data_IF_895841882890
#
_entry.id   IF_895841882890
#
_cell.length_a   1.000
_cell.length_b   1.000
_cell.length_c   1.000
_cell.angle_alpha   90.00
_cell.angle_beta   90.00
_cell.angle_gamma   90.00
#
_symmetry.space_group_name_H-M   'P 1'
#
loop_
_entity.id
_entity.type
_entity.pdbx_description
1 polymer ?
#
# COMPACT_ATOMS: atom_id res chain seq x y z
N UNK A 1 -14.23 1.75 39.17
CA UNK A 1 -13.64 0.40 38.74
C UNK A 1 -14.16 -0.55 37.54
N UNK A 2 -13.66 -0.32 36.34
CA UNK A 2 -14.09 -0.96 35.20
C UNK A 2 -13.68 -2.67 35.10
N UNK A 3 -14.60 -3.33 35.18
CA UNK A 3 -14.10 -5.03 35.21
C UNK A 3 -13.88 -4.99 33.41
N UNK A 4 -12.31 -5.35 33.26
CA UNK A 4 -12.26 -6.47 32.51
C UNK A 4 -12.30 -7.70 32.42
N UNK A 5 -13.43 -7.91 31.92
CA UNK A 5 -14.24 -9.26 31.88
C UNK A 5 -13.07 -10.33 31.00
N UNK A 6 -12.44 -10.88 31.89
CA UNK A 6 -11.06 -12.22 30.36
C UNK A 6 -11.90 -13.23 31.03
N UNK A 7 -12.44 -13.77 29.59
CA UNK A 7 -13.52 -15.07 29.36
C UNK A 7 -12.31 -15.85 29.81
N UNK A 8 -13.09 -17.22 30.46
CA UNK A 8 -11.99 -18.31 30.49
C UNK A 8 -12.42 -19.21 29.76
N UNK A 9 -11.51 -19.84 29.18
CA UNK A 9 -11.83 -21.02 28.13
C UNK A 9 -13.15 -21.99 28.64
N UNK A 10 -14.41 -21.65 28.97
CA UNK A 10 -15.14 -22.58 29.55
C UNK A 10 -16.51 -22.18 28.77
N UNK A 11 -16.66 -21.28 28.06
CA UNK A 11 -17.97 -20.63 27.77
C UNK A 11 -18.39 -21.38 26.68
N UNK A 12 -19.69 -21.98 26.43
CA UNK A 12 -20.51 -22.55 24.97
C UNK A 12 -19.80 -21.69 23.87
N UNK A 13 -19.71 -22.65 22.90
CA UNK A 13 -19.35 -21.59 21.40
C UNK A 13 -20.62 -21.00 20.51
N UNK A 14 -21.71 -21.03 21.30
CA UNK A 14 -22.82 -20.67 20.74
C UNK A 14 -22.46 -19.28 21.69
N UNK A 15 -22.26 -18.83 22.64
CA UNK A 15 -22.51 -17.67 23.50
C UNK A 15 -21.12 -17.13 23.15
N UNK A 16 -19.85 -17.35 22.82
CA UNK A 16 -18.86 -16.38 22.30
C UNK A 16 -19.42 -16.46 20.98
N UNK A 17 -19.88 -16.83 20.32
CA UNK A 17 -20.37 -16.38 19.30
C UNK A 17 -21.96 -15.68 19.40
N UNK A 18 -22.76 -15.11 19.82
CA UNK A 18 -23.72 -14.75 20.40
C UNK A 18 -22.95 -12.94 21.17
N UNK A 19 -21.84 -13.27 21.81
CA UNK A 19 -20.76 -11.87 21.95
C UNK A 19 -20.24 -11.02 21.13
N UNK A 20 -19.43 -12.14 20.33
CA UNK A 20 -19.28 -11.65 19.31
C UNK A 20 -19.84 -10.96 18.16
N UNK A 21 -20.68 -11.26 18.16
CA UNK A 21 -22.19 -10.60 17.40
C UNK A 21 -22.90 -9.10 18.14
N UNK A 22 -22.78 -9.66 19.01
CA UNK A 22 -23.35 -7.62 19.80
C UNK A 22 -21.95 -7.23 19.45
N UNK A 23 -20.60 -7.47 19.56
CA UNK A 23 -19.52 -6.63 19.50
C UNK A 23 -19.45 -5.76 18.09
N UNK A 24 -19.35 -7.02 17.08
CA UNK A 24 -19.85 -6.46 15.76
C UNK A 24 -20.88 -5.94 15.46
N UNK A 25 -21.91 -5.58 16.07
CA UNK A 25 -23.41 -4.76 15.10
C UNK A 25 -22.54 -3.33 16.32
N UNK A 26 -22.03 -3.58 17.25
CA UNK A 26 -21.71 -2.17 18.00
C UNK A 26 -20.53 -1.40 16.90
N UNK A 27 -19.80 -2.20 15.87
CA UNK A 27 -18.70 -1.65 15.42
C UNK A 27 -17.50 -1.99 16.03
N UNK A 28 -17.41 -3.03 17.04
CA UNK A 28 -16.01 -3.65 17.63
C UNK A 28 -15.68 -4.34 17.27
N UNK A 29 -14.88 -4.35 15.87
CA UNK A 29 -14.70 -5.45 15.11
C UNK A 29 -13.47 -6.26 15.92
N UNK A 30 -12.45 -5.84 16.45
CA UNK A 30 -11.43 -6.26 17.03
C UNK A 30 -11.57 -7.41 18.01
N UNK A 31 -13.13 -7.05 19.18
CA UNK A 31 -13.47 -7.63 19.84
C UNK A 31 -14.10 -9.05 19.90
N UNK A 32 -14.77 -8.48 18.87
CA UNK A 32 -16.15 -9.55 18.20
C UNK A 32 -14.89 -10.75 17.17
N UNK A 33 -13.85 -10.49 16.53
CA UNK A 33 -12.62 -11.56 16.03
C UNK A 33 -12.38 -12.18 17.04
N UNK A 34 -12.03 -11.34 18.48
CA UNK A 34 -11.35 -12.47 19.72
C UNK A 34 -12.46 -13.21 19.89
N UNK A 35 -13.83 -13.17 20.00
CA UNK A 35 -14.57 -14.26 20.60
C UNK A 35 -15.15 -14.99 19.50
N UNK A 36 -15.11 -14.62 18.60
CA UNK A 36 -15.21 -15.76 16.89
C UNK A 36 -14.06 -16.70 17.12
N UNK A 37 -12.75 -16.28 17.11
CA UNK A 37 -11.61 -17.12 17.33
C UNK A 37 -12.07 -18.00 18.32
N UNK A 38 -12.06 -17.69 19.65
CA UNK A 38 -12.46 -18.48 20.74
C UNK A 38 -13.65 -19.43 20.48
N UNK A 39 -14.56 -18.91 19.82
CA UNK A 39 -15.87 -19.78 19.61
C UNK A 39 -14.98 -21.13 18.34
N UNK A 40 -14.28 -20.71 17.26
CA UNK A 40 -13.80 -21.01 16.41
C UNK A 40 -13.10 -22.06 17.28
N UNK A 41 -11.88 -22.25 18.04
CA UNK A 41 -10.85 -22.79 18.69
C UNK A 41 -11.91 -23.94 19.73
N UNK A 42 -13.19 -23.52 20.29
CA UNK A 42 -13.78 -24.68 21.54
C UNK A 42 -14.86 -25.48 20.26
N UNK A 43 -15.13 -25.25 18.97
CA UNK A 43 -15.40 -25.82 18.02
C UNK A 43 -15.14 -25.85 16.37
N UNK A 44 -14.08 -26.18 15.95
CA UNK A 44 -13.28 -26.17 15.23
C UNK A 44 -13.75 -26.83 13.80
N UNK A 45 -14.55 -27.54 14.13
CA UNK A 45 -15.73 -27.98 12.82
C UNK A 45 -16.54 -27.38 12.46
N UNK A 46 -16.97 -26.33 12.99
CA UNK A 46 -18.44 -25.31 12.71
C UNK A 46 -17.20 -24.27 12.08
N UNK A 47 -18.27 -24.25 10.70
CA UNK A 47 -17.77 -23.51 9.57
C UNK A 47 -18.08 -21.45 9.79
N UNK A 48 -19.37 -22.05 10.66
CA UNK A 48 -19.99 -20.37 10.83
C UNK A 48 -18.97 -19.59 11.69
N UNK A 49 -18.38 -20.27 12.92
CA UNK A 49 -17.83 -19.30 13.54
C UNK A 49 -16.41 -18.27 12.86
N UNK A 50 -16.13 -19.33 12.14
CA UNK A 50 -14.28 -19.26 10.86
C UNK A 50 -14.90 -18.44 9.94
N UNK A 51 -16.67 -18.51 9.56
CA UNK A 51 -16.87 -17.33 8.49
C UNK A 51 -17.67 -15.86 9.29
N UNK A 52 -17.93 -15.83 10.57
CA UNK A 52 -18.08 -14.87 11.34
C UNK A 52 -16.68 -13.97 11.52
N UNK A 53 -15.98 -14.49 11.79
CA UNK A 53 -14.32 -14.24 11.50
C UNK A 53 -13.73 -13.50 10.70
N UNK A 54 -13.96 -14.24 10.03
CA UNK A 54 -12.99 -13.62 8.18
C UNK A 54 -14.30 -12.49 8.21
N UNK A 55 -15.77 -12.07 8.65
CA UNK A 55 -16.52 -10.72 8.12
C UNK A 55 -15.78 -9.78 9.26
N UNK A 56 -15.60 -9.87 10.27
CA UNK A 56 -14.87 -9.05 11.49
C UNK A 56 -13.22 -8.77 10.73
N UNK A 57 -12.52 -9.59 10.35
CA UNK A 57 -11.52 -9.18 9.77
C UNK A 57 -11.91 -8.41 8.78
N UNK A 58 -12.63 -8.77 7.63
CA UNK A 58 -12.75 -7.89 7.11
C UNK A 58 -13.26 -6.55 7.10
N UNK A 59 -13.94 -6.14 7.98
CA UNK A 59 -14.27 -5.00 8.43
C UNK A 59 -13.29 -3.97 9.06
N UNK A 60 -12.19 -4.80 9.88
CA UNK A 60 -10.45 -4.43 9.93
C UNK A 60 -10.04 -3.95 8.96
N UNK A 61 -10.07 -4.38 7.56
CA UNK A 61 -9.21 -4.52 6.38
C UNK A 61 -8.00 -5.02 6.41
N UNK A 62 -8.31 -6.22 7.51
CA UNK A 62 -7.13 -7.27 7.30
C UNK A 62 -7.53 -8.49 6.47
N UNK A 63 -7.59 -8.01 5.06
CA UNK A 63 -7.90 -8.98 3.74
C UNK A 63 -6.97 -10.02 3.65
N UNK A 64 -5.78 -10.53 4.14
CA UNK A 64 -5.28 -11.43 3.87
C UNK A 64 -5.61 -12.41 4.88
N UNK A 65 -5.87 -12.21 6.49
CA UNK A 65 -6.39 -13.05 7.18
C UNK A 65 -7.57 -13.37 7.10
N UNK A 66 -8.51 -12.70 6.79
CA UNK A 66 -10.19 -12.68 6.42
C UNK A 66 -10.48 -14.06 5.11
N UNK A 67 -9.06 -13.58 3.99
CA UNK A 67 -9.01 -14.84 2.92
C UNK A 67 -8.73 -16.09 3.19
N UNK A 68 -7.73 -16.10 3.95
CA UNK A 68 -7.44 -17.30 5.28
C UNK A 68 -8.84 -18.15 5.42
N UNK A 69 -9.29 -16.90 6.37
CA UNK A 69 -10.20 -17.73 7.53
C UNK A 69 -11.65 -18.15 6.02
N UNK A 70 -12.12 -17.25 5.16
CA UNK A 70 -12.74 -18.12 4.12
C UNK A 70 -12.77 -18.73 3.71
N UNK A 71 -11.05 -19.49 3.09
CA UNK A 71 -10.56 -20.54 2.73
C UNK A 71 -11.34 -22.01 3.72
N UNK A 72 -10.32 -22.07 4.54
CA UNK A 72 -10.77 -22.60 6.04
C UNK A 72 -12.35 -22.82 6.58
N UNK A 73 -12.98 -21.71 6.11
CA UNK A 73 -14.47 -21.88 6.34
C UNK A 73 -14.98 -22.50 5.08
N UNK A 74 -14.68 -22.39 4.21
CA UNK A 74 -15.31 -23.81 2.92
C UNK A 74 -14.56 -25.09 2.79
N UNK A 75 -13.76 -24.85 3.01
CA UNK A 75 -12.76 -26.42 4.14
C UNK A 75 -13.95 -27.30 4.84
N UNK A 76 -14.70 -26.23 5.49
CA UNK A 76 -15.21 -26.74 6.74
C UNK A 76 -16.69 -27.18 6.66
N UNK A 77 -16.80 -26.69 5.80
CA UNK A 77 -18.45 -26.04 5.45
C UNK A 77 -18.85 -27.78 4.80
N UNK A 78 -20.08 -28.45 5.12
CA UNK A 78 -20.44 -29.23 4.24
C UNK A 78 -21.04 -28.66 3.04
N UNK A 79 -20.86 -28.77 1.95
CA UNK A 79 -21.66 -28.54 1.14
C UNK A 79 -23.18 -28.69 1.03
N UNK A 80 -24.21 -27.17 0.70
CA UNK A 80 -24.96 -27.32 0.47
C UNK A 80 -26.00 -26.12 1.01
N UNK A 81 -25.34 -25.18 1.56
CA UNK A 81 -25.66 -23.61 1.79
C UNK A 81 -25.43 -22.82 0.98
N UNK A 82 -26.82 -22.46 0.39
CA UNK A 82 -26.40 -21.03 -1.05
C UNK A 82 -26.43 -19.94 -0.17
N UNK A 83 -26.86 -19.86 0.77
CA UNK A 83 -26.77 -18.16 1.33
C UNK A 83 -25.42 -18.34 2.06
N UNK A 84 -25.20 -19.27 2.90
CA UNK A 84 -23.43 -19.55 3.27
C UNK A 84 -22.55 -19.29 2.44
N UNK A 85 -22.29 -19.45 1.14
CA UNK A 85 -21.27 -19.54 -0.02
C UNK A 85 -21.42 -18.69 -0.58
N UNK A 86 -22.55 -17.74 -0.63
CA UNK A 86 -23.14 -15.94 -1.45
C UNK A 86 -21.96 -15.37 -0.34
N UNK A 87 -22.23 -14.97 0.70
CA UNK A 87 -21.55 -14.33 1.69
C UNK A 87 -19.93 -14.39 1.87
N UNK A 88 -19.74 -15.74 2.05
CA UNK A 88 -17.94 -16.01 1.70
C UNK A 88 -17.77 -15.76 -0.09
N UNK A 89 -18.64 -15.91 -0.90
CA UNK A 89 -17.95 -15.93 -2.21
C UNK A 89 -17.97 -13.77 -2.01
N UNK A 90 -19.22 -13.30 -2.01
CA UNK A 90 -18.88 -11.93 -1.80
C UNK A 90 -17.97 -11.02 -1.21
N UNK A 91 -17.63 -11.28 0.05
CA UNK A 91 -16.30 -11.24 0.71
C UNK A 91 -15.27 -11.37 0.26
N UNK A 92 -15.19 -13.10 -0.42
CA UNK A 92 -13.68 -13.42 -0.42
C UNK A 92 -13.54 -12.25 -1.90
N UNK A 93 -14.00 -11.65 -3.07
CA UNK A 93 -14.09 -11.13 -4.41
C UNK A 93 -13.44 -9.63 -3.52
N UNK A 94 -13.59 -9.54 -2.86
CA UNK A 94 -13.28 -8.01 -1.97
C UNK A 94 -12.05 -8.13 -1.16
N UNK A 95 -11.63 -9.12 -0.78
CA UNK A 95 -10.24 -9.39 0.10
C UNK A 95 -9.75 -9.40 -1.36
N UNK A 96 -9.85 -10.34 -2.23
CA UNK A 96 -8.78 -10.25 -3.36
C UNK A 96 -9.00 -8.98 -4.10
N UNK A 97 -9.98 -8.23 -4.17
CA UNK A 97 -9.63 -6.85 -4.65
C UNK A 97 -8.87 -5.94 -4.23
N UNK A 98 -8.75 -6.06 -2.64
CA UNK A 98 -8.83 -4.37 -2.07
C UNK A 98 -7.24 -5.03 -0.67
N UNK A 99 -7.11 -6.52 -1.16
CA UNK A 99 -6.04 -6.71 0.04
C UNK A 99 -4.93 -7.33 -0.98
N UNK A 100 -3.58 -7.37 -0.48
CA UNK A 100 -2.32 -7.82 -1.11
C UNK A 100 -2.19 -9.29 -0.61
N UNK A 101 -2.66 -10.22 -1.28
CA UNK A 101 -3.06 -11.67 -1.35
C UNK A 101 -1.72 -12.15 -2.00
N UNK A 102 -0.56 -13.13 -0.78
CA UNK A 102 0.63 -13.76 -1.19
C UNK A 102 -0.14 -14.85 -2.53
N UNK A 103 1.20 -14.77 -3.15
CA UNK A 103 0.82 -15.68 -4.80
C UNK A 103 0.43 -16.98 -4.44
N UNK A 104 1.44 -17.63 -3.64
CA UNK A 104 1.73 -18.88 -3.51
C UNK A 104 0.21 -19.44 -2.72
N UNK A 105 -0.15 -18.24 -1.77
CA UNK A 105 -1.14 -18.29 -0.93
C UNK A 105 -2.30 -18.48 -1.75
N UNK A 106 -2.88 -17.55 -2.86
CA UNK A 106 -3.56 -17.67 -3.50
C UNK A 106 -3.62 -19.06 -4.67
N UNK A 107 -2.50 -19.14 -5.30
CA UNK A 107 -2.10 -20.48 -5.98
C UNK A 107 -2.46 -21.62 -4.93
N UNK A 108 -2.11 -21.97 -3.57
CA UNK A 108 -2.94 -23.43 -3.05
C UNK A 108 -4.39 -22.94 -3.19
N UNK A 109 -4.96 -21.79 -3.31
CA UNK A 109 -6.71 -21.62 -2.76
C UNK A 109 -7.27 -21.88 -4.11
N UNK A 110 -6.68 -22.02 -5.62
CA UNK A 110 -7.41 -21.49 -6.44
C UNK A 110 -8.38 -22.53 -6.37
N UNK A 111 -8.60 -23.64 -6.44
CA UNK A 111 -10.27 -25.14 -6.13
C UNK A 111 -10.74 -24.16 -5.41
N UNK A 112 -10.77 -23.34 -4.27
CA UNK A 112 -11.38 -22.89 -3.11
C UNK A 112 -11.93 -21.53 -3.97
N UNK A 113 -11.23 -20.91 -4.39
CA UNK A 113 -11.75 -19.13 -5.05
C UNK A 113 -12.57 -19.91 -6.36
N UNK A 114 -12.24 -20.23 -7.53
CA UNK A 114 -12.96 -20.81 -8.82
C UNK A 114 -14.62 -21.53 -8.13
N UNK A 115 -14.45 -22.50 -6.68
CA UNK A 115 -15.97 -22.66 -6.16
C UNK A 115 -16.64 -21.64 -6.10
N UNK A 116 -16.38 -20.77 -5.56
CA UNK A 116 -16.71 -19.84 -4.42
C UNK A 116 -17.28 -18.77 -5.85
N UNK A 117 -16.72 -18.45 -6.73
CA UNK A 117 -17.14 -17.40 -8.20
C UNK A 117 -17.78 -18.04 -9.19
N UNK A 118 -18.08 -19.51 -9.19
CA UNK A 118 -19.25 -20.10 -10.16
C UNK A 118 -20.26 -20.13 -9.23
N UNK A 119 -20.52 -20.22 -7.71
CA UNK A 119 -21.81 -19.95 -7.12
C UNK A 119 -22.09 -18.64 -6.61
N UNK A 120 -21.94 -17.45 -7.30
CA UNK A 120 -21.86 -16.00 -7.18
C UNK A 120 -21.05 -15.40 -7.69
N UNK A 121 -21.05 -14.88 -8.93
CA UNK A 121 -20.39 -13.87 -9.79
C UNK A 121 -21.21 -12.62 -9.28
N UNK A 122 -20.03 -11.72 -9.00
CA UNK A 122 -20.22 -10.70 -9.01
C UNK A 122 -19.78 -9.31 -9.73
N UNK A 123 -19.86 -8.40 -9.94
CA UNK A 123 -19.26 -6.97 -9.98
C UNK A 123 -17.76 -7.32 -9.47
N UNK A 124 -17.51 -7.39 -8.68
CA UNK A 124 -16.14 -7.77 -7.59
C UNK A 124 -15.39 -8.44 -8.07
N UNK A 125 -16.20 -9.62 -8.47
CA UNK A 125 -15.09 -11.19 -9.04
C UNK A 125 -14.85 -10.56 -10.81
N UNK A 126 -15.42 -10.06 -11.62
CA UNK A 126 -15.17 -9.37 -13.02
C UNK A 126 -14.50 -8.07 -12.54
N UNK A 127 -14.02 -7.55 -11.48
CA UNK A 127 -12.57 -6.61 -11.59
C UNK A 127 -11.85 -7.14 -10.88
N UNK A 128 -11.49 -8.32 -9.84
CA UNK A 128 -10.28 -9.28 -9.54
C UNK A 128 -9.95 -9.78 -11.03
N UNK A 129 -10.85 -10.76 -11.63
CA UNK A 129 -10.54 -11.50 -12.78
C UNK A 129 -9.88 -10.57 -13.99
N UNK A 130 -10.29 -8.83 -14.41
CA UNK A 130 -9.73 -8.45 -14.80
C UNK A 130 -8.38 -7.45 -14.39
N UNK A 131 -8.36 -7.59 -13.07
CA UNK A 131 -6.92 -7.28 -12.28
C UNK A 131 -5.79 -8.03 -12.72
N UNK A 132 -6.31 -9.56 -12.45
CA UNK A 132 -5.75 -10.56 -12.29
C UNK A 132 -4.78 -11.28 -13.64
N UNK A 133 -5.77 -10.61 -14.78
CA UNK A 133 -5.31 -10.80 -16.17
C UNK A 133 -4.08 -9.90 -16.43
N UNK A 134 -4.64 -8.48 -16.02
CA UNK A 134 -3.58 -7.21 -16.34
C UNK A 134 -2.39 -7.38 -15.32
N UNK A 135 -2.33 -8.38 -14.54
CA UNK A 135 -1.01 -8.45 -13.74
C UNK A 135 -0.39 -9.91 -14.66
N UNK A 136 -1.30 -10.62 -15.16
CA UNK A 136 -0.38 -11.65 -15.97
C UNK A 136 -0.07 -10.86 -17.18
N UNK A 137 -0.88 -10.27 -17.70
CA UNK A 137 -0.67 -9.67 -19.03
C UNK A 137 0.95 -8.85 -18.53
N UNK A 138 0.98 -8.03 -17.57
CA UNK A 138 2.17 -6.85 -17.05
C UNK A 138 3.35 -8.33 -17.02
N UNK A 139 3.17 -9.21 -16.22
CA UNK A 139 4.25 -10.37 -16.08
C UNK A 139 4.63 -10.91 -17.34
N UNK A 140 3.77 -10.91 -18.12
CA UNK A 140 4.50 -11.83 -19.67
C UNK A 140 4.91 -10.96 -20.63
N UNK A 141 4.38 -9.24 -20.58
CA UNK A 141 5.15 -8.53 -21.30
C UNK A 141 5.67 -7.74 -21.05
N UNK A 142 6.61 -7.74 -19.73
CA UNK A 142 7.44 -7.33 -19.10
C UNK A 142 8.72 -7.22 -19.67
N UNK A 143 9.23 -8.60 -20.32
CA UNK A 143 10.10 -8.91 -21.03
C UNK A 143 10.21 -7.76 -22.71
N UNK A 144 8.96 -8.28 -23.23
CA UNK A 144 8.86 -7.55 -24.50
C UNK A 144 8.61 -5.73 -24.11
N UNK A 145 8.21 -5.56 -22.80
CA UNK A 145 8.30 -3.87 -22.74
C UNK A 145 9.38 -3.52 -22.30
N UNK A 146 10.47 -3.99 -22.00
CA UNK A 146 11.82 -3.89 -21.76
C UNK A 146 12.51 -4.21 -23.16
N UNK A 147 12.23 -4.80 -24.10
CA UNK A 147 13.35 -4.97 -24.91
C UNK A 147 12.57 -3.63 -25.98
N UNK A 148 11.18 -3.26 -25.76
CA UNK A 148 10.44 -2.04 -26.46
C UNK A 148 11.12 -0.42 -26.50
N UNK A 149 11.20 -0.87 -24.65
CA UNK A 149 11.88 0.61 -23.86
C UNK A 149 13.32 0.78 -24.24
N UNK A 150 14.20 -0.10 -24.68
CA UNK A 150 15.28 -0.23 -24.95
C UNK A 150 15.44 0.44 -26.43
N UNK A 151 14.47 -0.41 -27.02
CA UNK A 151 14.37 0.25 -28.70
C UNK A 151 14.07 1.52 -29.00
N UNK A 152 13.37 2.24 -27.97
CA UNK A 152 12.73 3.38 -28.11
C UNK A 152 13.37 4.44 -28.62
N UNK A 153 13.08 5.17 -29.54
CA UNK A 153 14.06 6.47 -30.21
C UNK A 153 14.30 7.23 -29.00
N UNK A 154 15.68 6.92 -28.30
CA UNK A 154 15.99 7.87 -28.07
C UNK A 154 16.38 9.62 -28.21
N UNK A 155 15.40 10.40 -27.96
CA UNK A 155 16.30 11.97 -28.44
C UNK A 155 17.23 12.54 -27.56
N UNK A 156 18.02 12.07 -28.38
CA UNK A 156 19.28 13.06 -27.60
C UNK A 156 19.42 14.56 -28.17
N UNK A 157 19.40 15.37 -27.32
CA UNK A 157 19.72 16.86 -27.17
C UNK A 157 20.76 16.93 -28.22
N UNK A 158 21.13 17.61 -28.43
CA UNK A 158 22.50 18.61 -29.18
C UNK A 158 23.32 18.50 -28.09
N UNK A 159 24.64 17.80 -28.51
CA UNK A 159 25.83 17.86 -27.25
C UNK A 159 25.74 19.67 -26.62
N UNK A 160 25.67 20.04 -25.56
CA UNK A 160 25.86 21.43 -25.22
C UNK A 160 26.88 21.37 -24.05
N UNK A 161 28.06 21.92 -24.73
CA UNK A 161 29.67 21.13 -23.74
C UNK A 161 28.92 22.50 -22.54
N UNK A 162 28.01 23.24 -22.45
CA UNK A 162 27.79 23.64 -21.38
C UNK A 162 27.43 23.00 -20.18
N UNK A 163 28.47 23.52 -18.89
CA UNK A 163 28.15 22.45 -18.08
C UNK A 163 26.87 23.37 -17.32
N UNK A 164 25.95 22.38 -16.53
CA UNK A 164 24.81 22.78 -16.65
C UNK A 164 24.82 22.37 -15.10
N UNK A 165 24.86 22.67 -14.04
CA UNK A 165 24.68 22.43 -12.41
C UNK A 165 23.05 22.38 -11.97
N UNK A 166 22.75 21.23 -12.03
CA UNK A 166 21.57 20.91 -11.06
C UNK A 166 21.85 20.79 -9.75
N UNK A 167 20.98 21.38 -9.18
CA UNK A 167 21.24 21.74 -7.32
C UNK A 167 20.76 20.53 -6.78
N UNK A 168 19.67 19.42 -7.56
CA UNK A 168 18.88 18.56 -6.62
C UNK A 168 19.14 17.47 -7.89
N UNK A 169 18.32 16.45 -7.28
CA UNK A 169 18.52 15.23 -8.08
C UNK A 169 19.62 14.32 -8.61
N UNK A 170 20.86 14.33 -7.52
CA UNK A 170 22.05 13.40 -7.62
C UNK A 170 21.91 12.28 -7.32
N UNK A 171 20.68 11.35 -7.47
CA UNK A 171 20.87 10.11 -6.96
C UNK A 171 21.72 9.00 -7.97
N UNK A 172 22.25 8.41 -7.25
CA UNK A 172 23.21 7.34 -7.71
C UNK A 172 22.91 6.83 -9.09
N UNK A 173 23.27 6.60 -10.05
CA UNK A 173 23.06 6.03 -11.32
C UNK A 173 22.58 4.67 -10.61
N UNK A 174 21.78 4.28 -11.28
CA UNK A 174 21.25 2.85 -11.04
C UNK A 174 20.41 2.68 -12.49
N UNK A 175 20.75 0.87 -12.65
CA UNK A 175 19.60 0.66 -13.82
C UNK A 175 18.09 0.60 -13.79
N UNK A 176 17.42 1.21 -14.20
CA UNK A 176 15.88 1.50 -14.44
C UNK A 176 15.34 -0.05 -14.93
N UNK A 177 16.27 -0.74 -15.62
CA UNK A 177 15.95 -2.56 -15.77
C UNK A 177 16.04 -3.19 -14.52
N UNK A 178 17.34 -3.18 -14.14
CA UNK A 178 17.78 -4.55 -13.14
C UNK A 178 17.52 -3.74 -12.08
N UNK A 179 17.25 -2.61 -11.51
CA UNK A 179 17.43 -2.08 -9.67
C UNK A 179 16.03 -1.82 -9.44
N UNK A 180 14.89 -1.71 -10.73
CA UNK A 180 13.71 -1.38 -9.77
C UNK A 180 12.82 -2.09 -9.76
N UNK A 181 11.83 -2.00 -7.93
CA UNK A 181 11.15 -2.41 -7.89
C UNK A 181 11.72 -3.46 -6.06
N UNK A 182 10.53 -4.22 -5.58
CA UNK A 182 11.40 -4.60 -4.45
C UNK A 182 12.29 -5.69 -4.58
N UNK A 183 12.85 -6.32 -5.59
CA UNK A 183 13.73 -7.34 -6.33
C UNK A 183 15.08 -6.01 -6.42
N UNK A 184 15.63 -5.47 -5.45
CA UNK A 184 16.81 -4.78 -5.50
C UNK A 184 18.03 -5.86 -5.48
N UNK A 185 18.53 -5.63 -6.97
CA UNK A 185 19.50 -6.12 -7.15
C UNK A 185 21.05 -5.98 -6.45
N UNK A 186 22.11 -6.17 -5.76
CA UNK A 186 23.20 -5.69 -4.88
C UNK A 186 24.14 -4.92 -5.95
N UNK A 187 23.49 -4.55 -7.12
CA UNK A 187 24.21 -3.68 -8.18
C UNK A 187 23.79 -2.03 -7.96
N UNK A 188 23.96 -1.69 -7.10
CA UNK A 188 23.52 0.17 -7.12
C UNK A 188 25.31 0.05 -5.77
N UNK A 189 25.74 1.26 -6.19
CA UNK A 189 25.62 2.26 -7.92
C UNK A 189 25.71 1.11 -8.83
N UNK A 190 25.65 1.79 -9.91
CA UNK A 190 25.71 1.15 -11.35
C UNK A 190 27.80 2.02 -11.51
N UNK A 191 28.43 0.66 -11.36
CA UNK A 191 29.93 1.17 -11.35
C UNK A 191 30.43 1.28 -12.67
N UNK A 192 30.16 2.64 -12.87
CA UNK A 192 30.61 3.77 -14.21
C UNK A 192 31.84 3.53 -14.27
N UNK A 193 32.99 3.69 -12.91
CA UNK A 193 33.97 3.72 -13.25
C UNK A 193 34.72 2.48 -13.57
N UNK A 194 34.13 1.09 -13.71
CA UNK A 194 34.59 0.23 -14.02
C UNK A 194 34.06 -0.51 -15.72
N UNK A 195 33.30 0.64 -16.00
CA UNK A 195 32.63 0.38 -17.81
C UNK A 195 34.04 0.79 -18.80
N UNK A 196 34.18 0.14 -19.30
CA UNK A 196 34.98 0.36 -21.07
C UNK A 196 34.08 1.63 -21.70
N UNK A 197 34.72 2.32 -22.36
CA UNK A 197 34.55 3.23 -23.20
C UNK A 197 33.38 2.69 -23.96
N UNK A 198 33.56 2.31 -24.74
CA UNK A 198 32.57 1.22 -25.35
C UNK A 198 31.29 0.85 -24.82
N UNK A 199 31.10 0.69 -23.71
CA UNK A 199 29.96 0.64 -22.89
C UNK A 199 29.66 1.82 -22.22
N UNK A 200 30.25 2.97 -21.90
CA UNK A 200 29.64 3.63 -21.24
C UNK A 200 28.79 4.68 -22.52
N UNK A 201 29.50 4.79 -23.53
CA UNK A 201 29.12 5.42 -24.80
C UNK A 201 27.60 5.24 -25.34
N UNK A 202 26.76 3.87 -24.94
CA UNK A 202 25.94 3.08 -25.16
C UNK A 202 25.15 3.42 -23.82
N UNK A 203 25.68 4.02 -23.00
CA UNK A 203 24.43 4.21 -22.03
C UNK A 203 23.69 5.80 -22.03
N UNK A 204 22.28 5.61 -21.24
CA UNK A 204 21.48 6.84 -21.77
C UNK A 204 20.74 6.92 -20.28
N UNK A 205 21.23 7.96 -20.16
CA UNK A 205 20.74 8.58 -18.69
C UNK A 205 19.17 9.04 -18.61
N UNK A 206 18.25 8.53 -17.76
CA UNK A 206 16.93 9.31 -17.71
C UNK A 206 17.24 10.11 -16.67
N UNK A 207 16.69 11.28 -16.76
CA UNK A 207 16.42 12.45 -15.44
C UNK A 207 14.97 11.96 -15.38
N UNK A 208 14.69 11.86 -14.31
CA UNK A 208 12.73 11.54 -13.87
C UNK A 208 13.39 12.01 -12.23
N UNK A 209 13.06 13.32 -12.22
CA UNK A 209 12.70 13.51 -10.66
C UNK A 209 11.55 13.49 -9.99
N UNK A 210 11.60 12.83 -8.71
CA UNK A 210 10.66 12.27 -7.37
C UNK A 210 9.81 13.55 -7.41
N UNK A 211 8.71 13.63 -8.33
CA UNK A 211 7.55 15.23 -7.58
C UNK A 211 6.87 14.75 -6.35
N UNK A 212 6.80 13.36 -5.97
CA UNK A 212 6.35 12.97 -4.47
C UNK A 212 6.51 13.70 -3.54
N UNK A 213 7.97 13.63 -3.24
CA UNK A 213 8.53 15.00 -1.75
C UNK A 213 7.91 16.39 -1.89
N UNK A 214 8.16 16.31 -3.33
CA UNK A 214 7.79 18.43 -3.38
C UNK A 214 6.27 18.48 -3.44
N UNK A 215 5.33 17.01 -4.08
CA UNK A 215 3.95 17.12 -4.13
C UNK A 215 3.35 17.37 -2.38
N UNK A 216 4.52 16.51 -1.55
CA UNK A 216 3.85 16.13 -0.14
C UNK A 216 4.08 17.78 0.59
N UNK A 217 5.45 18.17 0.50
CA UNK A 217 5.62 19.17 0.63
C UNK A 217 4.98 20.76 0.42
N UNK A 218 4.40 20.89 -0.92
CA UNK A 218 3.01 21.41 -1.14
C UNK A 218 1.51 21.45 -0.63
N UNK A 219 1.41 20.29 -0.55
CA UNK A 219 -0.16 19.87 0.15
C UNK A 219 0.04 19.90 1.48
N UNK A 220 1.19 19.64 2.89
CA UNK A 220 1.88 20.39 3.36
C UNK A 220 1.29 22.30 3.68
N UNK A 221 2.09 22.82 2.51
CA UNK A 221 2.00 24.18 2.96
C UNK A 221 0.35 24.66 3.06
N UNK A 222 -0.24 23.61 1.80
CA UNK A 222 -1.99 23.87 1.54
C UNK A 222 -2.74 23.70 2.63
N UNK A 223 -2.27 22.51 3.65
CA UNK A 223 -2.67 22.26 4.82
C UNK A 223 -2.55 23.47 5.75
N UNK A 224 -1.20 23.86 5.99
CA UNK A 224 -0.74 25.11 7.08
C UNK A 224 -1.55 26.39 6.53
N UNK A 225 -1.70 26.39 5.44
CA UNK A 225 -2.81 27.89 4.79
C UNK A 225 -4.09 27.79 5.02
N UNK A 226 -4.87 26.71 5.30
CA UNK A 226 -5.81 26.38 5.36
C UNK A 226 -6.71 26.72 6.81
N UNK A 227 -5.35 26.05 7.54
CA UNK A 227 -5.14 25.93 9.16
C UNK A 227 -5.32 28.09 9.82
N UNK A 228 -5.99 27.75 10.83
CA UNK A 228 -6.60 29.21 11.11
C UNK A 228 -5.41 29.87 12.40
N UNK A 229 -4.34 29.14 11.85
CA UNK A 229 -3.21 29.02 12.86
C UNK A 229 -1.94 30.19 12.75
N UNK A 230 -2.22 30.87 11.25
CA UNK A 230 -1.12 31.86 11.08
C UNK A 230 -1.60 33.12 10.68
N UNK A 231 -0.78 34.36 10.72
CA UNK A 231 -1.40 35.58 10.80
C UNK A 231 -1.33 36.10 8.89
N UNK A 232 -1.90 37.04 8.64
CA UNK A 232 -1.81 36.97 6.89
C UNK A 232 -0.63 37.52 6.80
N UNK A 233 0.63 37.98 7.29
CA UNK A 233 2.04 38.25 6.54
C UNK A 233 2.59 36.25 6.60
N UNK A 234 2.26 35.34 7.35
CA UNK A 234 2.56 34.56 7.13
C UNK A 234 1.98 33.60 6.46
N UNK A 235 0.66 33.80 5.97
CA UNK A 235 0.26 33.71 4.61
C UNK A 235 0.09 33.82 3.53
N UNK A 236 0.66 34.78 3.24
CA UNK A 236 1.50 35.95 2.32
C UNK A 236 2.41 35.02 1.50
N UNK A 237 3.04 34.49 3.07
CA UNK A 237 4.81 34.10 2.89
C UNK A 237 4.28 32.64 2.40
N UNK A 238 3.53 31.68 2.76
CA UNK A 238 2.88 30.55 2.65
C UNK A 238 2.30 30.37 1.45
N UNK A 239 1.50 31.58 0.71
CA UNK A 239 1.25 31.35 -0.97
C UNK A 239 2.38 31.57 -1.60
N UNK A 240 3.45 32.61 -1.13
CA UNK A 240 4.64 32.71 -2.05
C UNK A 240 5.69 31.80 -2.42
N UNK A 241 5.46 30.75 -0.66
CA UNK A 241 6.41 29.22 -0.96
C UNK A 241 5.21 28.37 -1.92
N UNK A 242 4.40 28.42 -1.66
CA UNK A 242 3.53 27.38 -3.07
C UNK A 242 4.15 27.94 -4.05
N UNK A 243 3.74 28.86 -4.78
CA UNK A 243 4.10 29.68 -5.86
C UNK A 243 5.50 29.93 -6.60
N UNK A 244 7.01 29.69 -5.93
CA UNK A 244 7.90 29.57 -5.94
C UNK A 244 8.34 28.07 -6.03
N UNK A 245 7.78 27.25 -5.31
CA UNK A 245 8.48 25.81 -5.24
C UNK A 245 7.54 25.32 -6.17
N UNK A 246 6.59 25.88 -7.06
CA UNK A 246 6.34 24.72 -8.20
C UNK A 246 6.82 25.61 -9.29
N UNK A 247 6.29 26.79 -9.54
CA UNK A 247 6.76 28.00 -10.77
C UNK A 247 8.04 28.48 -10.82
N UNK A 248 8.68 29.16 -9.44
CA UNK A 248 10.27 30.00 -9.30
C UNK A 248 11.31 29.04 -9.65
N UNK A 249 11.91 29.46 -10.64
CA UNK A 249 13.27 29.05 -10.99
C UNK A 249 14.34 29.46 -9.47
N UNK A 250 14.22 30.45 -9.01
CA UNK A 250 15.05 31.30 -7.84
C UNK A 250 14.03 31.47 -6.73
N UNK A 251 14.36 30.76 -5.74
CA UNK A 251 13.28 31.23 -4.57
C UNK A 251 14.00 32.21 -3.79
N UNK A 252 13.14 33.38 -3.46
CA UNK A 252 13.75 34.19 -1.85
C UNK A 252 14.01 33.81 -1.01
N UNK A 253 15.11 33.97 -0.23
CA UNK A 253 15.67 33.49 1.34
C UNK A 253 14.37 33.15 1.85
N UNK A 254 13.27 33.61 2.58
CA UNK A 254 12.14 33.47 3.36
C UNK A 254 11.09 32.10 2.89
N UNK A 255 10.87 32.26 1.70
CA UNK A 255 10.43 31.29 1.38
C UNK A 255 10.88 30.18 1.47
N UNK A 256 12.64 30.30 0.84
CA UNK A 256 13.44 28.83 1.00
C UNK A 256 13.67 28.29 2.58
N UNK A 257 13.72 29.21 3.18
CA UNK A 257 13.24 28.82 4.69
C UNK A 257 12.15 28.38 4.88
N UNK A 258 11.20 28.72 4.65
CA UNK A 258 9.56 28.28 4.77
C UNK A 258 10.00 26.93 4.76
N UNK A 259 9.98 26.40 3.47
CA UNK A 259 10.38 25.45 2.54
C UNK A 259 10.96 24.51 3.15
N UNK A 260 12.42 24.50 3.67
CA UNK A 260 13.07 23.65 4.60
C UNK A 260 12.66 23.26 6.10
N UNK A 261 11.80 24.25 6.56
CA UNK A 261 11.04 24.04 7.69
C UNK A 261 10.19 23.13 7.42
N UNK A 262 9.57 23.17 6.22
CA UNK A 262 8.14 22.12 6.09
C UNK A 262 9.37 20.89 5.88
N UNK A 263 9.46 20.52 4.73
CA UNK A 263 10.66 19.98 4.76
C UNK A 263 11.11 18.72 6.07
N UNK A 264 12.03 19.75 6.68
CA UNK A 264 12.10 19.37 8.07
C UNK A 264 11.47 18.66 8.73
N UNK A 265 10.50 19.34 8.96
CA UNK A 265 9.05 18.79 9.99
C UNK A 265 8.41 17.35 9.68
N UNK A 266 8.45 17.43 8.27
CA UNK A 266 8.03 16.10 7.18
C UNK A 266 8.66 15.17 7.62
N UNK A 267 9.99 15.19 6.97
CA UNK A 267 11.21 14.31 7.67
C UNK A 267 11.29 13.33 9.05
N UNK A 268 11.32 14.54 10.06
CA UNK A 268 10.83 14.40 11.01
C UNK A 268 10.04 13.43 12.28
N UNK A 269 8.47 14.09 11.29
CA UNK A 269 7.20 13.25 11.44
C UNK A 269 7.00 11.86 10.84
N UNK A 270 7.58 11.93 9.51
CA UNK A 270 7.42 10.27 8.85
C UNK A 270 8.62 8.90 9.80
N UNK A 271 9.70 10.06 10.18
CA UNK A 271 10.58 8.83 10.79
C UNK A 271 10.37 8.68 12.21
N UNK A 272 9.29 8.93 13.41
CA UNK A 272 8.72 8.40 14.20
C UNK A 272 7.85 7.27 13.86
N UNK A 273 8.07 6.04 14.90
CA UNK A 273 7.27 5.26 15.36
C UNK A 273 6.21 5.05 15.08
N UNK A 274 5.30 6.27 15.48
CA UNK A 274 4.47 7.02 14.90
C UNK A 274 3.86 8.16 14.93
N UNK A 275 4.21 8.14 13.26
CA UNK A 275 3.96 9.17 12.51
C UNK A 275 3.11 10.35 12.82
N UNK A 276 3.11 11.47 13.24
CA UNK A 276 2.04 12.45 13.58
C UNK A 276 2.48 13.42 12.19
N UNK A 277 0.77 12.77 11.68
CA UNK A 277 0.63 13.26 10.00
C UNK A 277 -0.56 13.85 9.73
N UNK A 278 -0.86 14.58 9.01
CA UNK A 278 -2.36 15.44 9.00
C UNK A 278 -3.25 14.22 8.29
N UNK A 279 -4.52 14.39 8.89
CA UNK A 279 -5.49 13.11 8.65
C UNK A 279 -5.87 12.77 7.51
N UNK A 280 -5.47 13.60 6.53
CA UNK A 280 -5.52 13.25 4.84
C UNK A 280 -4.09 12.27 4.04
N UNK A 281 -3.24 12.57 5.03
CA UNK A 281 -1.53 11.57 5.04
C UNK A 281 -1.17 10.28 5.64
N UNK A 282 -2.05 9.18 4.62
CA UNK A 282 -1.89 8.20 5.53
C UNK A 282 -0.58 7.48 5.04
N UNK A 283 0.51 6.75 5.97
CA UNK A 283 1.46 5.93 5.65
C UNK A 283 1.43 4.56 6.12
N UNK A 284 1.53 3.83 5.10
CA UNK A 284 1.42 2.23 5.44
C UNK A 284 2.47 1.71 5.37
N UNK A 285 3.01 1.15 6.85
CA UNK A 285 4.16 0.84 7.37
C UNK A 285 4.16 -1.02 6.76
N UNK A 286 4.33 -0.89 5.37
CA UNK A 286 4.64 -2.44 4.97
C UNK A 286 5.72 -3.22 5.87
N UNK A 287 5.18 -4.61 6.94
CA UNK A 287 5.77 -5.24 7.87
C UNK A 287 6.80 -5.70 7.09
N UNK A 288 8.06 -5.18 7.63
CA UNK A 288 9.25 -6.29 7.04
C UNK A 288 10.21 -6.36 8.42
N UNK A 289 10.50 -7.75 9.05
CA UNK A 289 11.01 -7.62 10.32
C UNK A 289 13.13 -7.71 10.04
N UNK A 290 13.21 -7.51 9.08
CA UNK A 290 14.87 -7.16 8.57
C UNK A 290 14.74 -6.53 7.47
N UNK A 291 15.21 -5.44 7.69
CA UNK A 291 15.80 -4.36 6.83
C UNK A 291 15.36 -3.52 5.68
N UNK A 292 15.29 -2.30 5.81
CA UNK A 292 14.99 -1.18 5.31
C UNK A 292 13.88 -1.26 4.16
N UNK A 293 12.64 -0.46 5.42
CA UNK A 293 11.50 0.46 4.74
C UNK A 293 11.41 0.50 3.36
N UNK A 294 9.75 -0.40 2.78
CA UNK A 294 9.18 0.20 2.17
C UNK A 294 7.97 0.85 2.19
N UNK A 295 7.81 2.35 2.75
CA UNK A 295 6.67 2.70 3.77
C UNK A 295 5.96 2.92 1.47
N UNK A 296 5.16 2.81 1.36
CA UNK A 296 3.55 3.11 0.65
C UNK A 296 2.78 4.68 1.09
N UNK A 297 3.36 5.99 0.47
CA UNK A 297 2.39 6.44 1.37
C UNK A 297 1.34 6.57 0.11
N UNK A 298 0.26 6.82 1.07
CA UNK A 298 -1.31 7.00 0.40
C UNK A 298 -1.83 8.71 -0.08
N UNK A 299 -1.93 9.08 -0.37
CA UNK A 299 -2.73 10.67 -0.22
C UNK A 299 -4.20 10.02 -0.37
N UNK A 300 -4.96 10.31 0.27
CA UNK A 300 -6.68 10.38 -0.02
C UNK A 300 -7.18 11.54 0.26
#
# INVERSE_FOLDING_TARGET
MGRLVTASISDAPEKLKERGNELFKGGSFQEAAKFYRQAQESSPEDPIYTSNLSAALYELGDYSNAFNAICLAVTKSDPESPDFLQRLSARMAKCLLYGTIDHNVLSQAAIIVNKLESRHSSKEWKMWRALESEANMIAVGSTAAQHRLLDMNKFKSNLNPTLEFFKIGHDIPMSIVDNWGALHTQNVPLPLKQLSLSKISKLSFLFAGVGDARDLCFLILLDDLVSVKYDEKEQVEIKATLFYSYVGIVMPDYCHKRFQMVVTELIGNLQRDRPRLPAWLHVNAGFDSTNHQLSSILVL
#
